data_IF_517757973750
#
_entry.id   IF_517757973750
#
_cell.length_a   1.000
_cell.length_b   1.000
_cell.length_c   1.000
_cell.angle_alpha   90.00
_cell.angle_beta   90.00
_cell.angle_gamma   90.00
#
_symmetry.space_group_name_H-M   'P 1'
#
loop_
_entity.id
_entity.type
_entity.pdbx_description
1 polymer ?
#
# COMPACT_ATOMS: atom_id res chain seq x y z
N UNK A 1 47.40 12.09 -1.97
CA UNK A 1 47.26 13.44 -1.89
C UNK A 1 46.06 13.59 -2.53
N UNK A 2 45.03 14.70 -1.85
CA UNK A 2 43.46 14.59 -2.33
C UNK A 2 42.83 15.41 -3.65
N UNK A 3 42.31 14.96 -4.66
CA UNK A 3 42.02 14.85 -6.11
C UNK A 3 41.70 16.37 -6.38
N UNK A 4 41.26 17.14 -5.12
CA UNK A 4 40.71 18.57 -5.11
C UNK A 4 41.95 19.34 -4.77
N UNK A 5 42.82 19.10 -4.29
CA UNK A 5 43.87 19.67 -4.32
C UNK A 5 45.07 19.69 -5.23
N UNK A 6 45.36 18.84 -5.88
CA UNK A 6 45.88 18.49 -7.17
C UNK A 6 44.94 19.39 -8.45
N UNK A 7 43.51 18.85 -8.43
CA UNK A 7 43.18 19.95 -9.46
C UNK A 7 43.38 21.43 -8.95
N UNK A 8 43.42 21.66 -8.08
CA UNK A 8 43.92 23.28 -7.65
C UNK A 8 44.83 23.90 -7.89
N UNK A 9 46.04 22.74 -7.88
CA UNK A 9 47.49 22.47 -8.11
C UNK A 9 47.87 23.20 -9.36
N UNK A 10 46.94 21.94 -9.81
CA UNK A 10 47.00 21.95 -11.30
C UNK A 10 47.01 23.19 -12.61
N UNK A 11 45.38 23.92 -11.63
CA UNK A 11 45.05 24.95 -12.11
C UNK A 11 46.06 26.11 -12.00
N UNK A 12 46.43 26.53 -11.00
CA UNK A 12 47.11 27.52 -10.46
C UNK A 12 48.70 27.37 -11.01
N UNK A 13 49.38 26.51 -10.65
CA UNK A 13 50.56 25.82 -12.29
C UNK A 13 50.44 26.39 -13.32
N UNK A 14 49.19 25.93 -14.19
CA UNK A 14 48.68 26.22 -15.42
C UNK A 14 48.68 27.70 -15.69
N UNK A 15 47.77 28.20 -14.37
CA UNK A 15 47.32 29.76 -14.85
C UNK A 15 45.99 29.88 -15.46
N UNK A 16 45.55 30.85 -15.05
CA UNK A 16 43.74 31.35 -15.67
C UNK A 16 43.99 31.27 -17.53
N UNK A 17 44.72 31.47 -18.01
CA UNK A 17 44.94 32.04 -19.36
C UNK A 17 44.55 33.11 -19.83
N UNK A 18 44.53 34.25 -18.61
CA UNK A 18 43.71 35.05 -18.61
C UNK A 18 44.96 36.52 -18.73
N UNK A 19 44.48 37.69 -19.53
CA UNK A 19 45.71 38.63 -20.02
C UNK A 19 45.97 38.74 -18.51
N UNK A 20 45.43 39.35 -17.86
CA UNK A 20 46.52 40.25 -16.11
C UNK A 20 46.60 38.55 -15.39
N UNK A 21 47.09 37.58 -16.01
CA UNK A 21 47.55 36.56 -15.01
C UNK A 21 46.85 36.82 -13.59
N UNK A 22 45.31 36.60 -13.50
CA UNK A 22 44.96 36.71 -12.02
C UNK A 22 45.21 35.92 -11.22
N UNK A 23 45.84 34.97 -11.15
CA UNK A 23 45.96 33.61 -10.12
C UNK A 23 47.48 34.31 -9.52
N UNK A 24 48.17 35.01 -10.05
CA UNK A 24 49.80 35.20 -9.66
C UNK A 24 49.59 35.84 -8.15
N UNK A 25 50.05 34.87 -7.42
CA UNK A 25 50.20 35.53 -5.78
C UNK A 25 49.34 34.41 -5.22
N UNK A 26 48.34 33.84 -5.51
CA UNK A 26 47.97 32.73 -4.91
C UNK A 26 48.77 31.84 -4.62
N UNK A 27 48.22 31.32 -3.26
CA UNK A 27 48.48 30.49 -2.18
C UNK A 27 47.61 29.01 -2.66
N UNK A 28 47.77 28.11 -2.79
CA UNK A 28 47.34 26.83 -3.17
C UNK A 28 46.98 26.27 -1.78
N UNK A 29 47.36 25.85 -0.77
CA UNK A 29 47.04 25.99 0.59
C UNK A 29 45.91 26.68 0.48
N UNK A 30 45.69 28.17 0.63
CA UNK A 30 44.60 28.95 0.58
C UNK A 30 43.27 29.23 0.03
N UNK A 31 43.49 29.30 -1.33
CA UNK A 31 42.48 28.70 -2.46
C UNK A 31 41.93 27.37 -1.97
N UNK A 32 42.16 26.05 -1.52
CA UNK A 32 42.45 24.87 -1.29
C UNK A 32 41.34 25.10 -0.43
N UNK A 33 41.54 25.64 1.04
CA UNK A 33 40.71 25.78 2.72
C UNK A 33 39.60 26.68 2.27
N UNK A 34 39.33 27.43 1.18
CA UNK A 34 38.60 28.52 1.21
C UNK A 34 37.47 27.74 0.27
N UNK A 35 37.81 26.30 -0.63
CA UNK A 35 36.87 26.15 -1.19
C UNK A 35 36.37 24.64 -0.04
N UNK A 36 36.95 24.34 0.12
CA UNK A 36 36.63 23.72 1.26
C UNK A 36 35.24 23.95 2.53
N UNK A 37 35.86 25.39 3.04
CA UNK A 37 34.81 26.29 3.44
C UNK A 37 33.60 26.48 2.50
N UNK A 38 34.13 26.66 1.54
CA UNK A 38 32.64 26.93 0.53
C UNK A 38 31.83 26.13 0.37
N UNK A 39 32.29 24.33 0.83
CA UNK A 39 31.80 23.51 0.85
C UNK A 39 30.84 22.98 1.80
N UNK A 40 30.89 23.67 3.32
CA UNK A 40 30.71 23.20 4.15
C UNK A 40 29.66 23.87 4.28
N UNK A 41 29.30 25.63 3.45
CA UNK A 41 28.27 26.08 3.73
C UNK A 41 26.85 25.71 3.00
N UNK A 42 25.83 26.37 3.71
CA UNK A 42 24.67 25.82 2.96
C UNK A 42 24.45 26.86 1.60
N UNK A 43 23.07 26.00 0.71
CA UNK A 43 23.15 26.99 -0.54
C UNK A 43 22.88 28.36 -0.20
N UNK A 44 21.82 28.66 0.75
CA UNK A 44 21.79 30.00 0.46
C UNK A 44 22.96 31.32 1.46
N UNK A 45 23.73 30.43 1.62
CA UNK A 45 24.98 31.45 2.61
C UNK A 45 26.05 31.61 1.37
N UNK A 46 26.31 30.11 0.63
CA UNK A 46 26.97 30.32 -0.83
C UNK A 46 26.65 31.36 -1.63
N UNK A 47 25.65 31.47 -1.78
CA UNK A 47 24.76 32.50 -2.78
C UNK A 47 25.00 33.99 -2.42
N UNK A 48 24.81 34.12 -1.28
CA UNK A 48 25.50 34.92 -0.29
C UNK A 48 26.95 35.59 -0.61
N UNK A 49 28.02 35.08 -0.46
CA UNK A 49 29.01 35.38 -0.54
C UNK A 49 29.51 35.03 -1.74
N UNK A 50 28.85 34.73 -2.96
CA UNK A 50 29.41 34.47 -4.52
C UNK A 50 28.83 35.89 -4.87
N UNK A 51 27.41 36.49 -4.55
CA UNK A 51 26.68 37.66 -5.11
C UNK A 51 27.57 39.16 -4.26
N UNK A 52 28.35 38.62 -3.09
CA UNK A 52 28.93 39.73 -2.41
C UNK A 52 30.10 40.10 -2.97
N UNK A 53 30.90 39.38 -3.93
CA UNK A 53 32.02 39.02 -4.05
C UNK A 53 32.24 39.62 -6.35
N UNK A 54 30.44 39.86 -6.47
CA UNK A 54 30.54 40.10 -7.55
C UNK A 54 30.07 41.98 -7.57
N UNK A 55 30.67 42.50 -8.83
CA UNK A 55 30.33 43.84 -8.74
C UNK A 55 29.74 43.98 -10.07
N UNK A 56 28.62 44.31 -10.21
CA UNK A 56 27.24 44.60 -11.37
C UNK A 56 27.46 46.10 -11.64
N UNK A 57 27.34 46.45 -13.23
CA UNK A 57 27.40 47.60 -13.24
C UNK A 57 25.91 48.11 -13.73
N UNK A 58 25.25 49.01 -12.83
CA UNK A 58 23.77 49.39 -12.89
C UNK A 58 23.50 50.32 -13.95
N UNK A 59 24.32 50.97 -14.55
CA UNK A 59 24.23 51.94 -15.97
C UNK A 59 23.28 50.97 -17.09
N UNK A 60 22.26 51.99 -17.18
CA UNK A 60 21.59 51.56 -18.07
C UNK A 60 21.86 52.23 -19.47
N UNK A 61 22.74 52.87 -19.03
CA UNK A 61 23.22 53.74 -20.84
C UNK A 61 24.39 53.73 -20.83
N UNK A 62 25.00 54.03 -22.04
CA UNK A 62 26.55 54.17 -22.33
C UNK A 62 26.96 55.12 -21.82
N UNK A 63 28.44 55.64 -21.72
CA UNK A 63 28.90 56.63 -22.10
C UNK A 63 28.39 57.80 -23.03
N UNK A 64 28.54 57.27 -24.04
CA UNK A 64 27.34 57.93 -25.20
C UNK A 64 25.76 57.78 -25.54
N UNK A 65 25.20 57.50 -24.42
CA UNK A 65 23.63 57.91 -24.36
C UNK A 65 22.55 56.66 -24.61
N UNK A 66 24.01 55.45 -25.70
CA UNK A 66 22.64 54.10 -26.20
C UNK A 66 22.59 53.63 -24.86
N UNK A 67 21.40 52.63 -25.15
CA UNK A 67 20.94 51.42 -24.33
C UNK A 67 22.13 50.24 -24.44
N UNK A 68 22.40 50.20 -22.89
CA UNK A 68 23.39 49.14 -22.86
C UNK A 68 23.32 47.94 -23.11
N UNK A 69 23.54 47.04 -23.84
CA UNK A 69 23.11 45.87 -24.49
C UNK A 69 23.69 44.64 -23.28
N UNK A 70 25.12 45.40 -22.70
CA UNK A 70 25.80 44.38 -21.86
C UNK A 70 26.33 44.81 -20.65
N UNK A 71 25.70 44.61 -19.26
CA UNK A 71 26.65 45.18 -18.26
C UNK A 71 27.68 44.33 -18.00
N UNK A 72 28.39 45.17 -17.56
CA UNK A 72 29.98 44.49 -17.13
C UNK A 72 30.09 43.92 -16.24
N UNK A 73 30.32 42.97 -15.43
CA UNK A 73 30.20 41.80 -14.27
C UNK A 73 31.72 41.81 -13.77
N UNK A 74 32.33 42.54 -13.14
CA UNK A 74 33.45 42.48 -12.19
C UNK A 74 33.85 40.97 -11.15
N UNK A 75 34.77 40.35 -11.05
CA UNK A 75 34.39 39.28 -10.47
C UNK A 75 35.85 39.34 -9.50
N UNK A 76 35.35 39.61 -8.44
CA UNK A 76 36.77 39.81 -7.07
C UNK A 76 36.82 38.32 -6.31
N UNK A 77 38.08 38.17 -5.87
CA UNK A 77 38.27 36.87 -4.98
C UNK A 77 39.69 37.14 -4.16
N UNK A 78 39.49 37.50 -2.83
CA UNK A 78 40.16 37.27 -1.91
C UNK A 78 40.83 38.90 -2.14
N UNK A 79 39.80 39.46 -2.27
CA UNK A 79 40.07 41.29 -2.00
C UNK A 79 40.99 41.67 -3.55
N UNK A 80 40.94 40.92 -4.56
CA UNK A 80 41.34 41.03 -6.05
C UNK A 80 40.60 40.81 -7.23
N UNK A 81 40.65 41.37 -8.11
CA UNK A 81 39.73 41.35 -9.14
C UNK A 81 40.75 40.29 -10.35
N UNK A 82 39.38 38.52 -10.73
CA UNK A 82 39.79 37.89 -11.10
C UNK A 82 39.09 37.68 -12.49
N UNK A 83 39.12 36.89 -13.10
CA UNK A 83 38.55 36.02 -14.69
C UNK A 83 37.31 35.37 -13.84
N UNK A 84 36.29 35.03 -14.79
CA UNK A 84 35.56 34.13 -14.81
C UNK A 84 35.48 32.92 -13.99
N UNK A 85 36.25 32.17 -14.93
CA UNK A 85 37.14 31.06 -14.54
C UNK A 85 37.60 30.94 -13.20
N UNK A 86 38.61 31.46 -12.71
CA UNK A 86 38.91 31.78 -11.51
C UNK A 86 37.92 31.85 -10.47
N UNK A 87 37.00 32.93 -10.53
CA UNK A 87 36.03 32.92 -9.77
C UNK A 87 35.02 31.68 -9.57
N UNK A 88 34.84 31.42 -10.43
CA UNK A 88 34.07 29.71 -10.45
C UNK A 88 34.88 29.01 -9.85
N UNK A 89 36.21 28.86 -9.99
CA UNK A 89 36.81 27.28 -9.31
C UNK A 89 36.78 28.22 -7.76
N UNK A 90 37.10 29.10 -7.41
CA UNK A 90 37.36 29.27 -5.90
C UNK A 90 36.58 29.58 -5.44
N UNK A 91 35.45 29.65 -5.90
CA UNK A 91 33.64 29.66 -5.09
C UNK A 91 32.91 28.28 -4.88
N UNK A 92 33.84 27.03 -5.90
CA UNK A 92 33.29 25.65 -6.32
C UNK A 92 32.30 25.60 -6.82
N UNK A 93 31.88 26.87 -7.75
CA UNK A 93 30.63 27.22 -8.70
C UNK A 93 30.13 26.79 -9.77
N UNK A 94 29.25 25.64 -11.00
CA UNK A 94 29.61 25.70 -11.90
C UNK A 94 28.47 27.18 -12.77
N UNK A 95 29.06 26.98 -14.34
CA UNK A 95 28.99 27.88 -15.38
C UNK A 95 27.11 28.38 -15.10
N UNK A 96 26.29 27.70 -14.90
CA UNK A 96 24.66 27.71 -15.06
C UNK A 96 24.47 28.83 -13.65
N UNK A 97 25.51 27.82 -12.55
CA UNK A 97 25.17 28.70 -11.15
C UNK A 97 25.33 29.96 -11.40
N UNK A 98 26.72 30.10 -12.10
CA UNK A 98 27.09 31.92 -11.93
C UNK A 98 26.21 32.55 -12.57
N UNK A 99 25.67 32.42 -13.84
CA UNK A 99 24.79 33.05 -14.84
C UNK A 99 23.52 33.35 -13.84
N UNK A 100 22.67 32.06 -13.32
CA UNK A 100 21.55 32.64 -12.06
C UNK A 100 21.99 33.94 -11.18
N UNK A 101 22.94 33.45 -10.82
CA UNK A 101 23.60 34.46 -9.50
C UNK A 101 23.30 35.46 -10.11
N UNK A 102 24.41 36.09 -10.94
CA UNK A 102 24.59 37.33 -11.60
C UNK A 102 22.93 37.43 -12.47
N UNK A 103 22.31 37.61 -12.73
CA UNK A 103 20.91 37.79 -13.15
C UNK A 103 19.67 38.42 -11.88
N UNK A 104 19.77 37.01 -10.79
CA UNK A 104 19.00 37.87 -9.60
C UNK A 104 19.56 38.87 -9.43
N UNK A 105 20.95 38.56 -9.18
CA UNK A 105 21.97 39.95 -8.66
C UNK A 105 20.90 41.08 -8.84
N UNK A 106 21.30 41.34 -10.34
CA UNK A 106 20.88 42.48 -11.24
C UNK A 106 19.61 42.56 -11.13
N UNK A 107 18.27 41.84 -10.64
CA UNK A 107 16.87 41.95 -10.65
C UNK A 107 16.86 42.44 -8.79
N UNK A 108 17.61 41.69 -8.34
CA UNK A 108 16.80 41.83 -6.79
C UNK A 108 17.87 42.19 -5.94
N UNK A 109 19.14 42.40 -6.11
CA UNK A 109 20.23 43.30 -5.58
C UNK A 109 20.73 41.61 -4.71
N UNK A 110 21.90 42.19 -3.72
CA UNK A 110 22.35 40.33 -2.80
C UNK A 110 21.01 39.88 -1.90
N UNK A 111 19.78 40.16 -1.81
CA UNK A 111 18.81 39.38 -1.40
C UNK A 111 19.01 37.26 -1.63
N UNK A 112 18.76 36.26 -0.60
CA UNK A 112 18.96 35.39 -0.54
C UNK A 112 17.63 34.81 -1.75
N UNK A 113 18.12 33.73 -2.52
CA UNK A 113 17.67 33.19 -3.56
C UNK A 113 16.59 32.32 -3.30
N UNK A 114 15.02 32.55 -3.14
CA UNK A 114 13.96 31.76 -2.68
C UNK A 114 14.31 30.94 -4.29
N UNK A 115 13.48 29.38 -3.61
CA UNK A 115 13.75 28.22 -4.90
C UNK A 115 12.62 28.57 -5.36
N UNK A 116 12.25 28.36 -7.01
CA UNK A 116 10.79 28.73 -7.15
C UNK A 116 9.23 27.80 -7.01
N UNK A 117 10.22 26.76 -6.25
CA UNK A 117 8.95 25.86 -6.13
C UNK A 117 8.52 25.64 -3.94
N UNK A 118 9.38 26.29 -3.80
CA UNK A 118 9.40 26.90 -2.00
C UNK A 118 7.60 27.36 -1.54
N UNK A 119 6.79 26.17 -1.09
CA UNK A 119 5.39 26.46 -0.77
C UNK A 119 4.56 26.45 -2.19
N UNK A 120 4.79 25.62 -3.47
CA UNK A 120 3.79 25.19 -3.83
C UNK A 120 3.83 23.47 -4.19
N UNK A 121 2.65 23.44 -4.00
CA UNK A 121 2.27 21.55 -3.88
C UNK A 121 2.28 21.30 -5.80
N UNK A 122 3.07 20.31 -5.98
CA UNK A 122 3.46 19.51 -7.00
C UNK A 122 1.71 19.46 -7.65
N UNK A 123 1.86 19.96 -8.77
CA UNK A 123 0.72 19.49 -9.90
C UNK A 123 -0.14 17.92 -9.53
N UNK A 124 0.84 17.08 -9.55
CA UNK A 124 0.85 15.51 -9.38
C UNK A 124 0.37 15.39 -7.75
N UNK A 125 -0.16 15.98 -6.71
CA UNK A 125 0.16 15.69 -5.26
C UNK A 125 -1.32 15.20 -5.42
N UNK A 126 -0.84 14.22 -4.41
CA UNK A 126 -2.53 13.02 -3.84
C UNK A 126 -3.29 13.92 -2.89
N UNK A 127 -4.26 14.25 -3.62
CA UNK A 127 -5.41 14.57 -3.36
C UNK A 127 -6.50 13.96 -2.13
N UNK A 128 -6.84 14.68 -0.87
CA UNK A 128 -8.15 13.77 -0.30
C UNK A 128 -9.33 13.07 -1.42
N UNK A 129 -9.75 13.53 -2.45
CA UNK A 129 -10.44 13.04 -3.15
C UNK A 129 -9.83 11.34 -3.71
N UNK A 130 -8.16 11.35 -4.32
CA UNK A 130 -7.72 10.26 -4.20
C UNK A 130 -7.51 9.22 -3.73
N UNK A 131 -7.30 9.79 -2.30
CA UNK A 131 -7.16 8.60 -0.89
C UNK A 131 -8.34 8.62 -0.89
N UNK A 132 -9.78 9.13 -0.89
CA UNK A 132 -10.96 8.24 -0.94
C UNK A 132 -11.35 7.50 -1.74
N UNK A 133 -11.19 7.52 -3.19
CA UNK A 133 -11.21 6.78 -4.01
C UNK A 133 -10.45 5.30 -4.03
N UNK A 134 -9.26 4.76 -3.71
CA UNK A 134 -8.47 4.15 -3.17
C UNK A 134 -8.97 3.02 -1.99
N UNK A 135 -9.39 4.18 -1.30
CA UNK A 135 -10.01 3.39 -0.02
C UNK A 135 -11.46 2.92 -0.11
N UNK A 136 -12.02 3.54 -0.72
CA UNK A 136 -13.47 3.03 -1.44
C UNK A 136 -13.34 1.41 -2.48
N UNK A 137 -12.54 1.58 -3.44
CA UNK A 137 -12.31 0.78 -4.37
C UNK A 137 -11.62 -0.76 -3.52
N UNK A 138 -10.55 -0.73 -2.60
CA UNK A 138 -9.82 -1.73 -1.83
C UNK A 138 -11.48 -2.49 -0.69
N UNK A 139 -11.92 -1.42 -0.38
CA UNK A 139 -13.17 -1.99 0.59
C UNK A 139 -13.79 -2.82 0.27
N UNK A 140 -14.36 -2.37 -1.57
CA UNK A 140 -15.19 -3.17 -2.29
C UNK A 140 -14.80 -3.92 -2.97
N UNK A 141 -13.30 -4.48 -2.66
CA UNK A 141 -12.82 -5.44 -3.56
C UNK A 141 -12.72 -6.42 -2.71
N UNK A 142 -12.10 -5.65 -1.56
CA UNK A 142 -12.28 -6.83 -0.18
C UNK A 142 -13.57 -7.69 0.32
N UNK A 143 -14.56 -6.82 0.10
CA UNK A 143 -15.83 -7.16 0.22
C UNK A 143 -16.38 -8.18 -0.74
N UNK A 144 -16.11 -8.17 -2.39
CA UNK A 144 -16.12 -8.99 -2.95
C UNK A 144 -15.26 -10.16 -3.06
N UNK A 145 -14.16 -10.10 -2.68
CA UNK A 145 -13.33 -11.11 -3.01
C UNK A 145 -12.23 -12.05 -1.53
N UNK A 146 -12.61 -10.91 -0.64
CA UNK A 146 -12.03 -10.89 0.77
C UNK A 146 -12.79 -12.28 1.21
N UNK A 147 -11.82 -12.48 2.40
CA UNK A 147 -12.07 -13.76 3.24
C UNK A 147 -11.79 -13.24 4.65
N UNK A 148 -12.83 -12.77 5.44
CA UNK A 148 -12.46 -12.09 6.66
C UNK A 148 -12.21 -13.64 7.57
N UNK A 149 -10.96 -13.46 8.23
CA UNK A 149 -10.36 -14.30 8.99
C UNK A 149 -10.87 -14.07 10.41
N UNK A 150 -11.79 -14.71 11.19
CA UNK A 150 -12.72 -15.40 12.25
C UNK A 150 -11.81 -14.70 13.48
N UNK A 151 -11.06 -15.06 13.44
CA UNK A 151 -9.87 -15.31 14.70
C UNK A 151 -9.62 -13.99 15.27
N UNK A 152 -9.74 -13.92 16.59
CA UNK A 152 -9.82 -12.95 17.62
C UNK A 152 -7.95 -12.31 17.13
N UNK A 153 -8.28 -10.82 17.03
CA UNK A 153 -7.04 -9.85 17.13
C UNK A 153 -5.63 -10.03 17.61
N UNK A 154 -4.84 -10.60 16.90
CA UNK A 154 -3.28 -11.42 17.86
C UNK A 154 -2.64 -9.86 18.07
N UNK A 155 -3.19 -9.44 19.75
CA UNK A 155 -2.21 -8.52 20.03
C UNK A 155 -2.92 -7.34 19.67
N UNK A 156 -1.82 -6.34 18.95
CA UNK A 156 -2.38 -4.83 19.01
C UNK A 156 -2.85 -4.55 18.06
N UNK A 157 -3.56 -5.06 17.13
CA UNK A 157 -4.25 -4.88 15.90
C UNK A 157 -6.15 -4.85 16.42
N UNK A 158 -6.70 -4.11 15.99
CA UNK A 158 -7.77 -4.14 16.50
C UNK A 158 -8.92 -4.61 15.74
N UNK A 159 -8.12 -5.16 14.36
CA UNK A 159 -8.96 -5.26 13.44
C UNK A 159 -9.37 -6.28 12.78
N UNK A 160 -9.75 -7.68 12.54
CA UNK A 160 -9.21 -8.62 12.46
C UNK A 160 -8.75 -8.86 10.80
N UNK A 161 -8.04 -9.04 9.96
CA UNK A 161 -7.47 -9.19 8.96
C UNK A 161 -8.65 -9.87 8.14
N UNK A 162 -8.84 -9.39 6.70
CA UNK A 162 -9.15 -9.72 5.80
C UNK A 162 -8.02 -10.23 4.53
N UNK A 163 -7.97 -11.05 3.91
CA UNK A 163 -7.49 -11.98 3.40
C UNK A 163 -7.69 -11.89 1.82
N UNK A 164 -7.74 -11.26 1.06
CA UNK A 164 -7.43 -11.56 -0.70
C UNK A 164 -6.78 -12.77 -1.05
N UNK A 165 -7.10 -13.36 -2.37
CA UNK A 165 -6.48 -14.22 -3.21
C UNK A 165 -5.14 -14.42 -2.73
N UNK A 166 -4.06 -15.90 -2.50
CA UNK A 166 -3.15 -15.52 -2.50
C UNK A 166 -2.75 -15.76 -3.89
N UNK A 167 -3.80 -15.47 -5.26
CA UNK A 167 -3.02 -15.91 -6.47
C UNK A 167 -2.86 -14.23 -7.00
N UNK A 168 -3.78 -12.99 -6.61
CA UNK A 168 -3.90 -11.78 -6.71
C UNK A 168 -2.50 -11.22 -6.50
N UNK A 169 -1.94 -10.57 -6.47
CA UNK A 169 -0.45 -9.18 -6.59
C UNK A 169 -1.45 -8.01 -6.42
N UNK A 170 -0.66 -7.53 -5.32
CA UNK A 170 -0.34 -5.80 -5.71
C UNK A 170 -0.68 -5.15 -6.69
N UNK A 171 -0.20 -5.69 -7.49
CA UNK A 171 -0.07 -5.33 -9.26
C UNK A 171 -1.42 -5.42 -10.11
N UNK A 172 -1.54 -6.86 -9.88
CA UNK A 172 -2.59 -6.95 -10.77
C UNK A 172 -3.92 -6.24 -10.20
N UNK A 173 -3.92 -6.13 -8.95
CA UNK A 173 -5.07 -5.05 -7.96
C UNK A 173 -5.46 -4.05 -8.22
N UNK A 174 -3.75 -3.22 -8.82
CA UNK A 174 -4.12 -1.85 -9.28
C UNK A 174 -4.30 -1.63 -10.77
N UNK A 175 -4.40 -2.64 -11.52
CA UNK A 175 -4.15 -2.68 -12.56
C UNK A 175 -5.94 -2.60 -13.04
N UNK A 176 -6.56 -3.37 -12.20
CA UNK A 176 -8.64 -3.37 -11.63
C UNK A 176 -8.41 -2.32 -11.24
N UNK A 177 -7.78 -1.40 -10.46
CA UNK A 177 -7.82 -0.39 -10.12
C UNK A 177 -7.68 0.71 -11.40
N UNK A 178 -6.92 1.20 -11.82
CA UNK A 178 -6.75 1.80 -13.25
C UNK A 178 -7.80 1.87 -13.85
N UNK A 179 -8.09 0.10 -14.25
CA UNK A 179 -9.38 0.38 -15.15
C UNK A 179 -10.71 1.07 -14.86
N UNK A 180 -11.07 0.77 -13.48
CA UNK A 180 -12.11 1.20 -12.79
C UNK A 180 -12.20 2.52 -12.78
N UNK A 181 -10.87 3.24 -12.55
CA UNK A 181 -10.66 4.72 -13.03
C UNK A 181 -11.10 5.01 -14.05
N UNK A 182 -10.54 4.36 -15.11
CA UNK A 182 -10.56 4.69 -16.82
C UNK A 182 -12.15 4.68 -16.92
N UNK A 183 -12.71 3.95 -16.37
CA UNK A 183 -14.53 3.55 -16.84
C UNK A 183 -14.70 4.59 -16.03
N UNK A 184 -15.10 5.00 -14.95
CA UNK A 184 -15.63 6.35 -14.40
C UNK A 184 -15.13 8.10 -14.86
N UNK A 185 -14.07 8.09 -16.05
CA UNK A 185 -13.51 9.21 -16.11
C UNK A 185 -12.60 9.66 -15.22
N UNK A 186 -12.07 9.20 -14.12
CA UNK A 186 -11.40 9.95 -12.88
C UNK A 186 -9.25 9.42 -13.23
N UNK A 187 -8.76 10.41 -12.65
CA UNK A 187 -7.49 10.35 -12.29
C UNK A 187 -7.23 9.09 -11.32
N UNK A 188 -6.65 8.15 -12.69
CA UNK A 188 -5.88 6.80 -11.58
C UNK A 188 -4.37 7.45 -10.72
N UNK A 189 -4.52 6.95 -9.37
CA UNK A 189 -3.00 7.11 -9.05
C UNK A 189 -2.18 5.84 -9.32
N UNK A 190 -0.77 6.59 -9.44
CA UNK A 190 0.11 4.98 -9.61
C UNK A 190 0.56 4.44 -8.26
N UNK A 191 0.97 3.14 -8.88
CA UNK A 191 1.44 2.14 -7.76
C UNK A 191 1.89 2.24 -6.95
N UNK A 192 2.94 2.97 -6.82
CA UNK A 192 3.50 3.38 -5.69
C UNK A 192 2.41 4.14 -4.31
N UNK A 193 1.84 5.49 -5.04
CA UNK A 193 1.33 6.06 -3.86
C UNK A 193 -0.46 5.17 -3.47
N UNK A 194 -1.07 4.62 -4.97
CA UNK A 194 -1.95 2.86 -4.08
C UNK A 194 -1.26 2.37 -3.29
N UNK A 195 -0.28 1.68 -3.81
CA UNK A 195 0.59 1.14 -1.99
C UNK A 195 0.45 1.67 -0.91
N UNK A 196 1.08 2.50 -0.75
CA UNK A 196 1.25 3.49 0.18
C UNK A 196 -0.43 4.11 1.06
N UNK A 197 -1.11 4.61 0.00
CA UNK A 197 -2.52 4.50 0.73
C UNK A 197 -2.95 3.23 1.25
N UNK A 198 -2.82 2.22 0.73
CA UNK A 198 -3.10 0.68 1.05
C UNK A 198 -2.72 0.39 2.41
N UNK A 199 -1.42 0.99 2.45
CA UNK A 199 -0.69 0.24 3.92
C UNK A 199 -1.18 1.42 5.01
N UNK A 200 -1.60 2.63 4.46
CA UNK A 200 -1.74 3.60 5.81
C UNK A 200 -3.07 2.92 6.07
N UNK A 201 -4.02 3.04 5.28
CA UNK A 201 -5.31 3.31 5.48
C UNK A 201 -6.26 1.83 5.98
N UNK A 202 -5.38 1.19 4.99
CA UNK A 202 -5.86 -0.21 5.18
C UNK A 202 -5.23 -1.73 5.36
N UNK A 203 -4.36 -1.45 6.38
CA UNK A 203 -3.21 -2.57 6.40
C UNK A 203 -3.87 -3.76 7.00
N UNK A 204 -5.54 -3.87 7.45
CA UNK A 204 -5.87 -5.48 7.89
C UNK A 204 -6.19 -5.70 6.55
N UNK A 205 -6.30 -5.08 5.11
CA UNK A 205 -7.02 -5.89 3.82
C UNK A 205 -5.44 -6.44 3.39
N UNK A 206 -5.40 -8.03 3.56
CA UNK A 206 -4.12 -8.65 3.24
C UNK A 206 -3.74 -9.77 2.13
N UNK A 207 -3.22 -9.70 1.52
CA UNK A 207 -3.02 -10.79 -0.05
C UNK A 207 -2.78 -12.23 0.61
N UNK A 208 -3.66 -13.31 0.98
CA UNK A 208 -3.10 -14.63 1.84
C UNK A 208 -2.03 -14.82 1.40
N UNK A 209 -1.28 -15.46 2.33
CA UNK A 209 0.70 -15.89 1.61
C UNK A 209 -0.64 -17.76 1.92
N UNK A 210 0.80 -18.13 1.00
CA UNK A 210 0.37 -19.95 1.13
C UNK A 210 0.12 -20.76 2.43
N UNK A 211 0.30 -19.89 3.34
CA UNK A 211 0.17 -20.59 4.90
C UNK A 211 -0.91 -19.91 4.93
N UNK A 212 -1.82 -19.17 4.76
CA UNK A 212 -3.65 -18.25 5.33
C UNK A 212 -3.97 -18.74 4.45
N UNK A 213 -3.63 -19.64 3.23
CA UNK A 213 -4.71 -20.89 2.60
C UNK A 213 -4.93 -22.34 2.93
N UNK A 214 -5.71 -22.15 4.05
CA UNK A 214 -5.37 -23.67 4.71
C UNK A 214 -6.76 -24.46 3.87
N UNK A 215 -6.65 -24.97 2.49
CA UNK A 215 -7.35 -26.42 1.85
C UNK A 215 -6.50 -27.16 1.90
N UNK A 216 -6.91 -28.04 2.42
CA UNK A 216 -6.17 -29.87 2.25
C UNK A 216 -6.72 -30.07 1.20
N UNK A 217 -7.53 -29.75 0.08
CA UNK A 217 -7.77 -30.24 -1.38
C UNK A 217 -6.04 -29.48 -2.08
N UNK A 218 -5.94 -28.64 -2.18
CA UNK A 218 -4.82 -27.46 -2.44
C UNK A 218 -3.47 -27.86 -2.02
N UNK A 219 -3.11 -27.92 -0.70
CA UNK A 219 -2.31 -28.48 -0.10
C UNK A 219 -1.99 -29.77 -0.77
N UNK A 220 -3.16 -31.34 -1.06
CA UNK A 220 -2.63 -32.17 -1.74
C UNK A 220 -2.04 -31.92 -2.80
N UNK A 221 -2.69 -30.95 -3.84
CA UNK A 221 -2.32 -31.39 -5.17
C UNK A 221 -0.51 -30.60 -5.55
N UNK A 222 -0.52 -29.59 -4.27
CA UNK A 222 0.49 -28.91 -4.23
C UNK A 222 1.79 -29.84 -3.80
N UNK A 223 1.79 -30.73 -2.65
CA UNK A 223 2.37 -32.00 -2.19
C UNK A 223 2.70 -32.84 -3.60
N UNK A 224 1.43 -33.20 -4.11
CA UNK A 224 1.43 -34.35 -5.66
C UNK A 224 2.39 -33.37 -6.45
N UNK A 225 2.53 -32.52 -6.88
CA UNK A 225 3.13 -31.81 -7.87
C UNK A 225 4.54 -31.74 -7.43
N UNK A 226 4.67 -31.77 -6.12
CA UNK A 226 6.73 -31.23 -5.72
C UNK A 226 6.65 -32.85 -5.67
N UNK A 227 6.10 -33.78 -5.45
CA UNK A 227 6.49 -35.50 -5.72
C UNK A 227 7.00 -35.70 -7.30
N UNK A 228 6.29 -35.00 -8.14
CA UNK A 228 5.86 -35.82 -9.16
C UNK A 228 7.23 -35.74 -9.78
N UNK A 229 7.54 -36.95 -10.37
CA UNK A 229 9.17 -37.08 -11.19
C UNK A 229 8.70 -37.07 -12.73
N UNK A 230 7.64 -37.44 -13.26
CA UNK A 230 7.40 -37.37 -14.66
C UNK A 230 6.96 -36.17 -14.47
N UNK A 231 7.27 -35.49 -16.19
CA UNK A 231 6.67 -34.36 -16.22
C UNK A 231 4.65 -34.26 -16.92
N UNK A 232 4.49 -35.57 -17.20
CA UNK A 232 3.08 -35.81 -17.21
C UNK A 232 2.40 -35.85 -16.02
N UNK A 233 2.78 -36.78 -15.31
CA UNK A 233 2.09 -36.43 -13.89
C UNK A 233 2.04 -34.83 -13.11
N UNK A 234 3.16 -34.58 -13.37
CA UNK A 234 3.14 -32.71 -12.61
C UNK A 234 2.04 -32.30 -13.43
N UNK A 235 1.91 -32.14 -14.70
CA UNK A 235 1.09 -31.54 -15.42
C UNK A 235 -0.46 -31.72 -15.02
N UNK A 236 -0.38 -32.84 -15.17
CA UNK A 236 -1.93 -33.96 -14.90
C UNK A 236 -2.33 -33.08 -13.11
N UNK A 237 -1.49 -33.05 -12.32
CA UNK A 237 -1.71 -32.71 -11.37
C UNK A 237 -2.02 -31.19 -10.82
N UNK A 238 -1.25 -30.58 -11.81
CA UNK A 238 -1.08 -28.74 -11.94
C UNK A 238 -2.85 -28.35 -12.71
N UNK A 239 -3.08 -28.98 -13.77
CA UNK A 239 -4.47 -29.02 -13.89
C UNK A 239 -5.56 -29.64 -13.16
N UNK A 240 -5.32 -30.54 -12.45
CA UNK A 240 -6.45 -30.64 -11.53
C UNK A 240 -6.06 -29.38 -10.19
N UNK A 241 -5.34 -28.95 -9.69
CA UNK A 241 -5.56 -27.72 -8.69
C UNK A 241 -5.85 -26.79 -9.53
N UNK A 242 -5.25 -25.99 -10.68
CA UNK A 242 -6.29 -25.34 -11.49
C UNK A 242 -7.91 -25.30 -11.34
N UNK A 243 -8.34 -26.64 -12.02
CA UNK A 243 -9.71 -26.77 -11.61
C UNK A 243 -10.18 -26.72 -10.40
N UNK A 244 -9.53 -26.98 -9.57
CA UNK A 244 -9.99 -27.21 -8.26
C UNK A 244 -10.39 -25.51 -7.48
N UNK A 245 -9.12 -25.38 -8.31
CA UNK A 245 -9.19 -23.49 -7.93
C UNK A 245 -10.22 -22.42 -8.67
N UNK A 246 -10.27 -22.48 -10.09
CA UNK A 246 -12.10 -22.80 -10.70
C UNK A 246 -13.14 -22.97 -10.51
N UNK A 247 -13.33 -24.05 -9.86
CA UNK A 247 -14.19 -24.61 -8.92
C UNK A 247 -15.01 -23.80 -8.37
N UNK A 248 -14.01 -23.33 -7.14
CA UNK A 248 -14.10 -22.90 -5.59
C UNK A 248 -14.39 -21.14 -6.27
N UNK A 249 -13.87 -20.96 -7.34
CA UNK A 249 -14.10 -19.19 -7.35
C UNK A 249 -16.25 -19.05 -7.83
N UNK A 250 -16.23 -20.43 -9.26
CA UNK A 250 -17.41 -20.52 -9.70
C UNK A 250 -18.31 -20.49 -8.32
N UNK A 251 -18.23 -21.22 -7.11
CA UNK A 251 -19.24 -21.70 -6.45
C UNK A 251 -19.19 -20.34 -5.45
N UNK A 252 -17.92 -19.31 -5.17
CA UNK A 252 -18.24 -18.15 -4.46
C UNK A 252 -18.91 -17.28 -5.08
N UNK A 253 -18.91 -17.18 -6.64
CA UNK A 253 -19.39 -15.98 -7.43
C UNK A 253 -20.93 -16.63 -6.98
N UNK A 254 -21.47 -17.87 -7.35
CA UNK A 254 -22.94 -18.01 -7.18
C UNK A 254 -23.39 -17.80 -5.68
N UNK A 255 -22.32 -17.66 -4.56
CA UNK A 255 -23.07 -17.44 -3.36
C UNK A 255 -22.92 -15.97 -3.38
N UNK A 256 -21.95 -15.02 -3.54
CA UNK A 256 -22.05 -13.69 -3.54
C UNK A 256 -23.42 -13.35 -4.30
N UNK A 257 -24.10 -13.66 -5.44
CA UNK A 257 -25.30 -13.73 -6.39
C UNK A 257 -26.28 -14.52 -5.29
N UNK A 258 -26.03 -15.20 -4.47
CA UNK A 258 -27.49 -15.44 -3.77
C UNK A 258 -27.24 -14.37 -2.99
N UNK A 259 -26.90 -14.04 -2.14
CA UNK A 259 -26.57 -12.84 -0.73
C UNK A 259 -27.27 -11.83 -1.48
N UNK A 260 -26.52 -11.24 -2.68
CA UNK A 260 -26.84 -10.22 -3.18
C UNK A 260 -28.37 -9.51 -3.82
N UNK A 261 -29.04 -11.36 -4.12
CA UNK A 261 -30.62 -11.16 -4.79
C UNK A 261 -31.27 -11.24 -3.20
N UNK A 262 -30.89 -12.13 -1.66
CA UNK A 262 -31.41 -11.95 -0.95
C UNK A 262 -31.60 -10.39 -0.20
N UNK A 263 -30.75 -9.72 -0.42
CA UNK A 263 -30.74 -8.38 0.16
C UNK A 263 -31.69 -7.37 -0.26
N UNK A 264 -31.38 -7.39 -2.25
CA UNK A 264 -32.33 -6.89 -2.41
C UNK A 264 -33.76 -7.09 -2.22
N UNK A 265 -34.15 -8.51 -2.23
CA UNK A 265 -35.09 -8.61 -1.91
C UNK A 265 -36.19 -8.81 -0.70
N UNK A 266 -34.76 -8.21 0.30
CA UNK A 266 -35.33 -7.66 1.58
C UNK A 266 -36.26 -6.74 1.52
N UNK A 267 -35.21 -5.82 0.83
CA UNK A 267 -35.43 -3.96 0.57
C UNK A 267 -36.47 -4.38 -0.17
N UNK A 268 -37.03 -4.47 -1.63
CA UNK A 268 -37.78 -4.49 -2.11
C UNK A 268 -39.30 -5.17 -1.32
N UNK A 269 -40.39 -4.55 -1.64
CA UNK A 269 -41.58 -5.05 -1.15
C UNK A 269 -42.08 -5.97 -2.69
N UNK A 270 -41.51 -6.88 -3.57
CA UNK A 270 -42.07 -7.95 -4.29
C UNK A 270 -43.05 -9.14 -3.28
N UNK A 271 -43.22 -9.21 -4.51
CA UNK A 271 -44.81 -10.75 -4.10
C UNK A 271 -43.80 -12.13 -4.45
N UNK A 272 -42.54 -11.85 -5.06
CA UNK A 272 -41.78 -13.08 -5.18
C UNK A 272 -40.31 -13.07 -4.11
N UNK A 273 -40.94 -13.29 -2.80
CA UNK A 273 -39.71 -13.20 -1.78
C UNK A 273 -38.63 -14.15 -2.01
N UNK A 274 -37.18 -13.89 -2.34
CA UNK A 274 -36.66 -14.85 -2.34
C UNK A 274 -35.35 -14.72 -0.93
N UNK A 275 -35.30 -15.55 -0.41
CA UNK A 275 -33.96 -15.67 0.56
C UNK A 275 -32.65 -16.51 0.26
N UNK A 276 -31.14 -16.47 0.85
CA UNK A 276 -30.32 -17.19 1.12
C UNK A 276 -30.05 -17.83 2.41
N UNK A 277 -29.80 -18.67 2.95
CA UNK A 277 -29.20 -19.58 4.32
C UNK A 277 -27.98 -19.91 4.13
N UNK A 278 -26.92 -19.55 5.21
CA UNK A 278 -25.79 -20.14 5.40
C UNK A 278 -25.51 -21.24 6.68
N UNK A 279 -25.05 -22.10 6.74
CA UNK A 279 -25.22 -22.60 8.13
C UNK A 279 -23.98 -23.61 8.17
N UNK A 280 -23.43 -23.88 9.11
CA UNK A 280 -22.38 -24.76 9.62
C UNK A 280 -21.94 -25.14 10.92
N UNK A 281 -21.97 -26.43 11.55
CA UNK A 281 -21.45 -26.88 13.16
C UNK A 281 -19.59 -25.74 13.15
N UNK A 282 -19.34 -24.93 14.13
CA UNK A 282 -18.23 -24.28 14.51
C UNK A 282 -17.44 -25.36 15.62
N UNK A 283 -16.13 -25.33 15.35
CA UNK A 283 -15.57 -26.29 16.48
C UNK A 283 -16.11 -26.21 17.51
N UNK A 284 -16.27 -27.53 18.41
CA UNK A 284 -16.96 -27.28 19.55
C UNK A 284 -15.99 -26.75 21.00
N UNK A 285 -16.99 -25.89 21.87
CA UNK A 285 -15.95 -25.43 22.88
C UNK A 285 -16.16 -25.91 24.32
N UNK A 286 -15.39 -26.10 25.18
CA UNK A 286 -15.47 -26.79 26.21
C UNK A 286 -15.17 -25.72 27.49
N UNK A 287 -16.70 -25.50 28.33
CA UNK A 287 -16.48 -24.84 29.60
C UNK A 287 -16.65 -24.79 30.63
N UNK A 288 -15.70 -24.11 31.66
CA UNK A 288 -15.66 -22.83 31.53
C UNK A 288 -14.12 -22.76 30.40
N UNK A 289 -13.90 -22.31 29.59
CA UNK A 289 -12.85 -21.89 28.65
C UNK A 289 -12.28 -20.37 29.21
N UNK A 290 -11.40 -20.55 29.48
CA UNK A 290 -9.92 -19.44 30.26
C UNK A 290 -8.67 -19.84 29.71
N UNK A 291 -8.15 -18.40 28.75
CA UNK A 291 -7.28 -18.65 27.95
C UNK A 291 -5.71 -18.61 28.62
N UNK A 292 -6.14 -18.34 30.37
CA UNK A 292 -4.51 -18.87 31.23
C UNK A 292 -5.60 -20.25 32.20
N UNK A 293 -5.65 -21.52 31.86
CA UNK A 293 -6.24 -22.25 32.20
C UNK A 293 -5.19 -22.53 33.88
N UNK A 294 -6.35 -22.23 34.67
CA UNK A 294 -5.23 -22.15 36.38
C UNK A 294 -5.20 -23.54 36.91
N UNK A 295 -4.13 -24.36 36.97
CA UNK A 295 -3.48 -25.46 37.57
C UNK A 295 -4.83 -26.28 37.63
N UNK A 296 -5.65 -26.00 38.85
CA UNK A 296 -6.87 -27.30 39.28
C UNK A 296 -7.75 -27.77 37.89
N UNK A 297 -7.64 -26.68 36.90
CA UNK A 297 -8.93 -27.33 35.97
C UNK A 297 -8.00 -28.15 34.79
N UNK A 298 -6.82 -28.08 34.62
CA UNK A 298 -6.15 -29.38 34.16
C UNK A 298 -6.17 -30.66 34.32
N UNK A 299 -6.41 -30.86 35.26
CA UNK A 299 -7.08 -32.38 35.71
C UNK A 299 -9.01 -32.87 35.58
N UNK A 300 -9.22 -31.65 35.04
CA UNK A 300 -10.95 -31.90 35.27
C UNK A 300 -11.38 -31.64 33.41
N UNK A 301 -12.42 -32.81 33.08
CA UNK A 301 -12.43 -33.07 32.10
C UNK A 301 -13.99 -31.85 31.95
N UNK A 302 -13.71 -30.74 30.97
CA UNK A 302 -14.46 -29.71 30.96
C UNK A 302 -16.29 -29.89 30.04
N UNK A 303 -17.06 -29.31 30.53
CA UNK A 303 -18.51 -29.58 29.56
C UNK A 303 -17.87 -29.12 28.49
N UNK A 304 -18.63 -30.06 27.29
CA UNK A 304 -18.43 -29.62 25.91
C UNK A 304 -19.89 -28.98 25.52
N UNK A 305 -19.85 -28.32 24.31
CA UNK A 305 -20.94 -27.23 23.95
C UNK A 305 -20.52 -27.17 22.57
N UNK A 306 -21.62 -28.36 21.93
CA UNK A 306 -21.66 -27.91 20.20
C UNK A 306 -22.20 -26.88 19.66
N UNK A 307 -21.82 -25.67 18.48
CA UNK A 307 -22.34 -24.82 18.56
C UNK A 307 -22.81 -24.72 17.00
N UNK A 308 -23.81 -24.58 16.33
CA UNK A 308 -24.34 -24.74 14.90
C UNK A 308 -25.26 -23.39 15.03
N UNK A 309 -24.48 -22.12 14.10
CA UNK A 309 -24.97 -21.53 13.36
C UNK A 309 -25.70 -22.05 12.27
N UNK A 310 -26.97 -20.54 12.25
CA UNK A 310 -27.48 -20.08 11.01
C UNK A 310 -27.65 -18.86 10.35
N UNK A 311 -27.18 -18.29 9.49
CA UNK A 311 -27.39 -17.30 9.02
C UNK A 311 -28.31 -17.18 7.83
N UNK A 312 -29.05 -15.63 7.95
CA UNK A 312 -29.78 -15.66 6.77
C UNK A 312 -29.59 -13.95 6.36
N UNK A 313 -28.68 -14.38 5.18
CA UNK A 313 -28.03 -13.81 4.18
C UNK A 313 -28.31 -11.85 3.83
N UNK A 314 -29.61 -12.42 3.79
CA UNK A 314 -30.84 -11.06 3.32
C UNK A 314 -30.79 -10.06 3.94
N UNK A 315 -30.78 -10.57 5.49
CA UNK A 315 -30.37 -10.25 6.86
C UNK A 315 -28.81 -10.17 7.34
N UNK A 316 -28.77 -8.59 8.25
CA UNK A 316 -27.68 -9.06 9.08
C UNK A 316 -28.33 -9.74 10.32
N UNK A 317 -28.42 -11.09 10.07
CA UNK A 317 -29.01 -11.91 11.51
C UNK A 317 -28.47 -13.37 10.92
N UNK A 318 -27.17 -13.32 12.67
CA UNK A 318 -26.98 -15.21 12.89
C UNK A 318 -27.95 -15.54 14.07
N UNK A 319 -28.13 -16.77 13.73
CA UNK A 319 -28.38 -17.68 14.85
C UNK A 319 -27.77 -18.30 15.28
N UNK A 320 -27.23 -18.94 16.67
CA UNK A 320 -26.38 -19.94 17.09
C UNK A 320 -27.19 -20.72 18.12
N UNK A 321 -27.13 -21.89 17.64
CA UNK A 321 -28.06 -22.90 18.70
C UNK A 321 -26.79 -23.71 19.33
N UNK A 322 -27.10 -23.56 20.74
CA UNK A 322 -25.77 -24.12 21.66
C UNK A 322 -26.44 -25.81 22.68
N UNK A 323 -25.66 -26.34 21.73
CA UNK A 323 -26.28 -27.96 22.24
C UNK A 323 -24.91 -28.58 22.92
N UNK A 324 -25.83 -28.47 24.59
CA UNK A 324 -24.89 -29.47 25.39
C UNK A 324 -24.82 -30.70 25.07
N UNK A 325 -23.41 -31.41 25.82
CA UNK A 325 -22.91 -33.05 25.30
C UNK A 325 -24.02 -33.55 25.88
N UNK A 326 -24.84 -33.20 27.33
CA UNK A 326 -26.56 -34.07 27.81
C UNK A 326 -27.37 -34.05 26.92
N UNK A 327 -27.42 -33.11 25.49
CA UNK A 327 -28.62 -32.78 24.68
C UNK A 327 -28.64 -33.43 23.48
N UNK A 328 -27.56 -34.26 23.66
CA UNK A 328 -27.03 -35.14 22.14
C UNK A 328 -27.55 -36.43 22.09
N UNK A 329 -28.21 -37.14 20.82
CA UNK A 329 -28.26 -38.38 20.62
C UNK A 329 -26.36 -39.08 20.58
N UNK A 330 -26.27 -39.95 21.53
CA UNK A 330 -24.93 -40.53 21.91
C UNK A 330 -24.11 -39.90 22.79
N UNK A 331 -23.29 -40.96 23.31
CA UNK A 331 -22.53 -40.98 24.36
C UNK A 331 -21.52 -39.75 23.83
N UNK A 332 -21.14 -38.69 25.29
CA UNK A 332 -20.75 -37.73 24.88
C UNK A 332 -20.98 -36.76 23.62
N UNK A 333 -21.36 -36.45 22.95
CA UNK A 333 -21.31 -35.93 22.07
C UNK A 333 -21.88 -35.89 20.54
N UNK A 334 -21.22 -37.55 20.18
CA UNK A 334 -20.81 -38.35 19.13
C UNK A 334 -21.93 -38.35 17.95
N UNK A 335 -23.52 -38.20 17.88
CA UNK A 335 -23.75 -37.99 17.00
C UNK A 335 -24.99 -37.06 17.10
N UNK A 336 -24.40 -35.90 17.80
CA UNK A 336 -25.21 -34.59 17.07
C UNK A 336 -25.04 -33.77 15.95
N UNK A 337 -24.03 -34.09 14.98
CA UNK A 337 -23.54 -33.97 13.88
C UNK A 337 -24.73 -34.61 13.16
N UNK A 338 -25.77 -35.28 13.21
CA UNK A 338 -26.92 -36.18 12.66
C UNK A 338 -27.09 -35.41 11.62
N UNK A 339 -27.70 -35.78 10.32
CA UNK A 339 -29.00 -34.83 9.17
C UNK A 339 -29.76 -34.61 9.77
N UNK A 340 -30.87 -35.65 10.79
CA UNK A 340 -31.84 -35.28 11.64
C UNK A 340 -31.66 -34.05 12.05
N UNK A 341 -30.45 -33.80 12.93
CA UNK A 341 -30.40 -32.66 13.78
C UNK A 341 -30.28 -31.52 13.28
N UNK A 342 -29.17 -31.21 12.19
CA UNK A 342 -29.48 -30.26 11.19
C UNK A 342 -30.60 -29.76 10.55
N UNK A 343 -31.43 -30.94 9.72
CA UNK A 343 -32.61 -30.41 9.16
C UNK A 343 -33.38 -30.00 10.56
N UNK A 344 -33.80 -30.73 11.56
CA UNK A 344 -34.42 -30.05 12.50
C UNK A 344 -34.24 -28.66 13.14
N UNK A 345 -32.58 -28.63 13.24
CA UNK A 345 -32.57 -26.93 13.29
C UNK A 345 -32.76 -25.69 12.57
N UNK A 346 -32.79 -26.49 11.23
CA UNK A 346 -32.97 -25.27 10.04
C UNK A 346 -34.22 -25.48 10.04
N UNK A 347 -35.61 -26.14 10.01
CA UNK A 347 -36.82 -26.42 9.84
C UNK A 347 -37.09 -25.29 11.14
N UNK A 348 -36.99 -25.80 12.22
CA UNK A 348 -37.16 -24.31 13.00
C UNK A 348 -36.56 -22.97 12.57
N UNK A 349 -35.33 -22.74 12.22
CA UNK A 349 -35.00 -21.85 11.79
C UNK A 349 -36.14 -21.23 10.60
N UNK A 350 -36.54 -21.43 9.89
CA UNK A 350 -37.40 -21.49 8.45
C UNK A 350 -38.70 -20.98 8.80
N UNK A 351 -39.13 -22.22 9.97
CA UNK A 351 -40.67 -21.88 10.29
C UNK A 351 -40.69 -20.39 11.01
N UNK A 352 -39.61 -20.13 12.27
CA UNK A 352 -40.09 -18.93 12.97
C UNK A 352 -39.78 -17.70 12.20
N UNK A 353 -38.25 -17.60 11.35
CA UNK A 353 -37.92 -16.99 10.82
C UNK A 353 -38.00 -16.83 9.24
N UNK A 354 -38.40 -17.57 8.69
CA UNK A 354 -39.07 -16.90 7.63
C UNK A 354 -40.15 -16.08 7.18
N UNK A 355 -40.16 -14.89 6.07
CA UNK A 355 -40.66 -14.21 5.60
C UNK A 355 -41.45 -14.48 4.72
N UNK A 356 -41.92 -15.84 4.23
CA UNK A 356 -42.63 -16.14 3.52
C UNK A 356 -42.22 -16.31 2.05
N UNK A 357 -40.82 -16.43 2.17
CA UNK A 357 -40.25 -16.41 1.08
C UNK A 357 -40.70 -17.46 -0.23
N UNK A 358 -40.95 -17.55 -1.56
CA UNK A 358 -41.45 -18.28 -2.25
C UNK A 358 -40.21 -19.65 -2.76
N UNK A 359 -38.87 -19.03 -2.75
CA UNK A 359 -37.95 -20.05 -2.71
C UNK A 359 -36.34 -19.62 -1.90
N UNK A 360 -35.40 -20.19 -1.69
CA UNK A 360 -34.90 -20.15 -0.72
C UNK A 360 -33.71 -20.85 -1.48
N UNK A 361 -32.13 -20.04 -0.99
CA UNK A 361 -30.95 -20.59 -1.36
C UNK A 361 -30.10 -21.24 -0.35
N UNK A 362 -29.49 -22.76 -0.13
CA UNK A 362 -29.04 -22.86 1.34
C UNK A 362 -27.86 -23.37 1.13
N UNK A 363 -27.25 -22.93 1.68
CA UNK A 363 -25.10 -23.09 1.07
C UNK A 363 -24.75 -23.85 3.01
N UNK A 364 -24.33 -24.76 2.80
CA UNK A 364 -23.33 -25.64 3.84
C UNK A 364 -22.06 -25.43 3.64
N UNK A 365 -21.16 -25.00 4.74
CA UNK A 365 -19.57 -25.12 4.74
C UNK A 365 -19.68 -26.86 5.82
N UNK A 366 -18.72 -27.61 4.70
CA UNK A 366 -18.03 -28.93 5.91
C UNK A 366 -19.07 -29.65 6.18
N UNK A 367 -20.39 -29.92 6.11
CA UNK A 367 -20.89 -31.07 6.48
C UNK A 367 -21.21 -32.19 5.90
N UNK A 368 -20.15 -33.26 6.60
CA UNK A 368 -20.25 -34.73 6.15
C UNK A 368 -21.76 -35.59 5.93
N UNK A 369 -23.02 -35.18 6.39
CA UNK A 369 -24.45 -34.73 6.22
C UNK A 369 -25.21 -34.92 5.45
N UNK A 370 -24.71 -34.23 4.18
CA UNK A 370 -25.58 -34.28 3.28
C UNK A 370 -25.68 -35.53 2.18
N UNK A 371 -26.37 -36.38 2.51
CA UNK A 371 -26.85 -37.23 2.12
C UNK A 371 -28.54 -36.96 1.52
N UNK A 372 -28.80 -36.74 0.47
CA UNK A 372 -29.85 -36.71 -0.55
C UNK A 372 -30.33 -35.69 -1.51
#
# INVERSE_FOLDING_TARGET
MDADYATVRQFLEIGCGCKGKCTVNFEIGQVYHHILNMRELTKEEKDIIVMSNLKCGNGLTTKRGKPRKRSMVSYNAFQKPVCKKTFMLVNDIGRSALENLVDHYKQNGPLPRKHGNVGKKPSQAVIYDDVKRVVEFLQNYADTYGIPQPAAPRGSDNTPPIYLDSGKTKLTIHKEYIESCREAGVRSLQRTAFCEIWKSCLCHIRIASPRDDVCATCEGHRKNIMKAIEESEKLEDAENFKQHVINAQKERELYNDCVKRAKETCILSSDKRTNHYTFDFSQNVSIPHFSRQMGPIYFMSLRKVQIFGVRIDGLPKQLNFFIDESETMGIDGTQTHGPNAVISMLDMVLDTHGRGESTCSIHADNCPGIIL
#
